data_IF_546367187004
#
_entry.id   IF_546367187004
#
_cell.length_a   1.000
_cell.length_b   1.000
_cell.length_c   1.000
_cell.angle_alpha   90.00
_cell.angle_beta   90.00
_cell.angle_gamma   90.00
#
_symmetry.space_group_name_H-M   'P 1'
#
loop_
_entity.id
_entity.type
_entity.pdbx_description
1 polymer ?
#
# COMPACT_ATOMS: atom_id res chain seq x y z
N UNK A 1 -12.64 -44.69 61.94
CA UNK A 1 -13.23 -45.26 61.04
C UNK A 1 -12.43 -45.96 59.75
N UNK A 2 -11.56 -46.38 59.57
CA UNK A 2 -11.29 -46.72 58.19
C UNK A 2 -11.63 -48.22 57.66
N UNK A 3 -11.98 -48.26 56.77
CA UNK A 3 -12.37 -48.93 55.17
C UNK A 3 -11.47 -49.13 54.29
N UNK A 4 -10.68 -50.21 54.26
CA UNK A 4 -9.77 -50.42 52.98
C UNK A 4 -10.47 -50.84 51.93
N UNK A 5 -10.50 -50.51 50.97
CA UNK A 5 -10.99 -51.54 49.67
C UNK A 5 -10.13 -51.72 48.92
N UNK A 6 -9.88 -53.16 48.82
CA UNK A 6 -9.13 -53.71 48.06
C UNK A 6 -9.44 -53.81 46.40
N UNK A 7 -8.07 -53.69 45.80
CA UNK A 7 -8.31 -53.59 44.15
C UNK A 7 -7.50 -55.03 44.04
N UNK A 8 -8.81 -55.96 43.28
CA UNK A 8 -8.52 -57.17 42.55
C UNK A 8 -7.38 -56.64 41.13
N UNK A 9 -6.15 -57.35 41.01
CA UNK A 9 -5.45 -57.30 40.02
C UNK A 9 -6.44 -58.44 38.97
N UNK A 10 -7.01 -58.09 37.88
CA UNK A 10 -6.88 -58.55 37.11
C UNK A 10 -6.17 -58.49 35.54
N UNK A 11 -5.37 -59.23 35.68
CA UNK A 11 -4.36 -60.22 34.31
C UNK A 11 -4.62 -59.44 32.78
N UNK A 12 -4.06 -58.62 32.25
CA UNK A 12 -4.41 -58.95 30.87
C UNK A 12 -3.32 -59.76 30.05
N UNK A 13 -4.56 -60.32 29.22
CA UNK A 13 -4.45 -61.19 28.21
C UNK A 13 -4.25 -60.42 26.80
N UNK A 14 -3.07 -60.94 26.04
CA UNK A 14 -2.47 -60.30 24.98
C UNK A 14 -3.05 -60.78 23.75
N UNK A 15 -3.85 -59.35 22.86
CA UNK A 15 -4.78 -59.50 22.31
C UNK A 15 -3.83 -60.35 21.12
N UNK A 16 -5.10 -61.01 20.09
CA UNK A 16 -4.68 -61.69 19.09
C UNK A 16 -3.71 -60.98 17.84
N UNK A 17 -2.95 -61.86 17.37
CA UNK A 17 -1.87 -61.40 15.74
C UNK A 17 -2.70 -60.25 14.88
N UNK A 18 -4.17 -60.97 14.94
CA UNK A 18 -5.09 -60.24 13.96
C UNK A 18 -5.33 -58.85 14.34
N UNK A 19 -5.77 -58.18 15.66
CA UNK A 19 -5.91 -57.16 15.86
C UNK A 19 -5.10 -56.41 15.81
N UNK A 20 -3.62 -56.46 15.84
CA UNK A 20 -2.94 -55.61 15.44
C UNK A 20 -2.64 -54.55 14.00
N UNK A 21 -2.97 -55.88 13.28
CA UNK A 21 -3.01 -55.93 11.79
C UNK A 21 -4.17 -54.52 11.16
N UNK A 22 -5.23 -54.52 12.06
CA UNK A 22 -6.34 -53.81 11.97
C UNK A 22 -5.99 -52.24 12.49
N UNK A 23 -5.33 -52.19 13.40
CA UNK A 23 -5.21 -50.93 14.30
C UNK A 23 -3.71 -49.95 13.07
N UNK A 24 -3.03 -50.93 12.52
CA UNK A 24 -1.78 -50.50 11.75
C UNK A 24 -2.65 -49.80 10.41
N UNK A 25 -3.71 -50.51 9.66
CA UNK A 25 -4.78 -49.49 8.49
C UNK A 25 -5.38 -48.75 8.89
N UNK A 26 -5.68 -48.34 10.21
CA UNK A 26 -6.57 -47.02 10.84
C UNK A 26 -5.69 -45.89 10.82
N UNK A 27 -4.33 -46.30 11.13
CA UNK A 27 -3.42 -45.08 11.23
C UNK A 27 -2.71 -44.38 10.05
N UNK A 28 -2.62 -45.26 9.07
CA UNK A 28 -2.30 -44.65 7.97
C UNK A 28 -3.09 -44.01 7.14
N UNK A 29 -4.58 -44.49 6.96
CA UNK A 29 -5.60 -43.85 6.39
C UNK A 29 -6.05 -42.42 7.45
N UNK A 30 -5.99 -42.03 8.50
CA UNK A 30 -5.78 -41.04 9.25
C UNK A 30 -4.77 -39.31 8.52
N UNK A 31 -3.83 -40.26 8.04
CA UNK A 31 -2.96 -39.50 7.56
C UNK A 31 -2.80 -38.53 6.06
N UNK A 32 -3.75 -39.22 5.40
CA UNK A 32 -4.06 -38.91 3.90
C UNK A 32 -5.21 -37.67 4.19
N UNK A 33 -5.89 -37.56 4.85
CA UNK A 33 -6.87 -36.77 5.07
C UNK A 33 -6.48 -35.37 5.51
N UNK A 34 -5.69 -35.65 6.25
CA UNK A 34 -4.74 -34.39 7.06
C UNK A 34 -3.56 -33.49 5.95
N UNK A 35 -3.55 -34.00 5.25
CA UNK A 35 -2.48 -33.47 3.98
C UNK A 35 -3.23 -33.11 3.05
N UNK A 36 -4.54 -33.30 2.47
CA UNK A 36 -5.36 -32.59 1.71
C UNK A 36 -6.22 -31.37 2.16
N UNK A 37 -6.54 -31.48 3.27
CA UNK A 37 -7.10 -30.27 3.78
C UNK A 37 -6.17 -29.16 3.54
N UNK A 38 -5.14 -29.41 4.28
CA UNK A 38 -3.76 -28.22 4.48
C UNK A 38 -3.47 -27.52 2.92
N UNK A 39 -3.25 -28.65 2.06
CA UNK A 39 -3.51 -28.13 0.63
C UNK A 39 -4.12 -27.43 0.64
N UNK A 40 -5.31 -27.49 0.43
CA UNK A 40 -6.52 -26.96 0.37
C UNK A 40 -6.64 -25.43 0.82
N UNK A 41 -6.78 -25.50 2.21
CA UNK A 41 -6.67 -24.20 2.96
C UNK A 41 -5.74 -23.15 2.25
N UNK A 42 -4.37 -23.76 1.37
CA UNK A 42 -3.29 -22.90 1.14
C UNK A 42 -3.71 -22.18 -0.45
N UNK A 43 -4.25 -22.72 -0.83
CA UNK A 43 -5.17 -23.06 -2.21
C UNK A 43 -5.81 -21.57 -2.07
N UNK A 44 -6.94 -21.29 -1.06
CA UNK A 44 -7.89 -20.77 -0.90
C UNK A 44 -7.29 -19.19 -0.14
N UNK A 45 -6.27 -19.14 0.11
CA UNK A 45 -5.94 -17.90 0.93
C UNK A 45 -5.02 -17.15 -0.14
N UNK A 46 -5.12 -15.81 -0.10
CA UNK A 46 -5.04 -14.65 -0.80
C UNK A 46 -3.91 -13.71 0.49
N UNK A 47 -2.87 -13.01 0.02
CA UNK A 47 -2.32 -12.48 1.34
C UNK A 47 -1.68 -10.94 0.32
N UNK A 48 -2.13 -10.20 0.61
CA UNK A 48 -1.56 -8.94 1.00
C UNK A 48 -1.19 -7.88 1.53
N UNK A 49 -0.15 -7.45 1.06
CA UNK A 49 0.57 -6.46 2.03
C UNK A 49 1.16 -5.06 1.81
N UNK A 50 1.41 -3.93 2.05
CA UNK A 50 2.09 -2.84 1.45
C UNK A 50 1.65 -1.52 1.89
N UNK A 51 1.42 -0.81 0.76
CA UNK A 51 1.69 0.83 1.80
C UNK A 51 0.16 1.08 2.39
N UNK A 52 0.50 2.27 3.13
CA UNK A 52 -1.08 2.22 4.07
C UNK A 52 -1.84 3.51 3.06
N UNK A 53 -1.28 3.98 1.89
CA UNK A 53 -1.69 4.61 1.13
C UNK A 53 -2.46 3.34 -0.36
N UNK A 54 -3.48 3.19 -0.25
CA UNK A 54 -4.19 2.01 -1.17
C UNK A 54 -4.50 0.84 -0.52
N UNK A 55 -4.53 0.99 1.28
CA UNK A 55 -4.91 -0.16 1.96
C UNK A 55 -6.51 -0.13 2.06
N UNK A 56 -7.11 1.00 1.93
CA UNK A 56 -8.59 0.98 2.07
C UNK A 56 -9.69 0.46 1.26
N UNK A 57 -8.70 0.42 -0.48
CA UNK A 57 -8.97 0.00 -1.77
C UNK A 57 -8.70 -1.50 -1.59
N UNK A 58 -7.40 -2.17 -1.40
CA UNK A 58 -7.21 -3.56 -0.71
C UNK A 58 -8.58 -4.35 0.62
N UNK A 59 -8.70 -3.38 1.18
CA UNK A 59 -9.23 -4.09 1.99
C UNK A 59 -10.86 -4.04 1.46
N UNK A 60 -11.70 -2.90 0.76
CA UNK A 60 -13.04 -3.15 0.09
C UNK A 60 -12.96 -4.03 -0.54
N UNK A 61 -12.11 -4.51 -1.49
CA UNK A 61 -12.24 -5.10 -2.76
C UNK A 61 -12.14 -6.83 -2.05
N UNK A 62 -11.40 -7.25 -0.90
CA UNK A 62 -11.67 -8.34 -0.35
C UNK A 62 -12.29 -8.89 0.35
N UNK A 63 -12.86 -7.69 0.88
CA UNK A 63 -14.12 -8.13 1.63
C UNK A 63 -15.98 -8.17 0.43
N UNK A 64 -15.77 -7.50 -0.48
CA UNK A 64 -16.89 -7.82 -1.57
C UNK A 64 -16.13 -9.06 -2.17
N UNK A 65 -14.98 -9.64 -2.67
CA UNK A 65 -14.28 -10.98 -3.08
C UNK A 65 -15.03 -11.75 -2.43
N UNK A 66 -14.74 -11.87 -0.73
CA UNK A 66 -15.70 -12.65 0.25
C UNK A 66 -16.98 -13.15 0.41
N UNK A 67 -17.36 -11.53 -0.16
CA UNK A 67 -19.06 -11.71 -0.42
C UNK A 67 -19.45 -13.07 -1.40
N UNK A 68 -18.41 -12.77 -2.73
CA UNK A 68 -18.42 -13.16 -3.55
C UNK A 68 -18.27 -14.98 -3.84
N UNK A 69 -17.24 -14.96 -3.45
CA UNK A 69 -16.09 -16.63 -2.96
C UNK A 69 -16.53 -16.86 -1.43
N UNK A 70 -17.49 -17.22 -0.65
CA UNK A 70 -16.78 -17.17 0.97
C UNK A 70 -16.27 -18.39 1.24
N UNK A 71 -15.94 -19.42 0.75
CA UNK A 71 -14.57 -20.30 0.79
C UNK A 71 -13.14 -19.42 0.60
N UNK A 72 -13.10 -18.35 -0.02
CA UNK A 72 -11.56 -17.95 -0.07
C UNK A 72 -11.52 -16.63 1.27
N UNK A 73 -10.04 -16.95 1.53
CA UNK A 73 -9.52 -16.08 3.02
C UNK A 73 -8.77 -15.41 2.33
N UNK A 74 -9.08 -13.91 2.52
CA UNK A 74 -8.29 -12.52 1.39
C UNK A 74 -7.43 -11.70 2.94
N UNK A 75 -6.58 -12.14 3.53
CA UNK A 75 -5.36 -11.01 4.52
C UNK A 75 -4.86 -9.70 3.69
N UNK A 76 -5.21 -8.68 4.44
CA UNK A 76 -4.28 -7.20 4.03
C UNK A 76 -4.01 -6.36 5.24
N UNK A 77 -2.41 -6.44 4.84
CA UNK A 77 -1.84 -5.50 5.90
C UNK A 77 -1.13 -4.37 5.49
N UNK A 78 -0.49 -3.59 6.33
CA UNK A 78 -0.22 -1.99 6.26
C UNK A 78 1.34 -2.40 6.64
N UNK A 79 2.40 -2.85 5.95
CA UNK A 79 3.74 -2.61 6.91
C UNK A 79 4.66 -2.10 5.98
N UNK A 80 3.85 -0.60 5.20
CA UNK A 80 4.29 0.25 4.13
C UNK A 80 4.90 -0.27 2.86
N UNK A 81 5.41 0.28 1.71
CA UNK A 81 5.70 0.18 0.11
C UNK A 81 6.68 -1.17 0.08
N UNK A 82 7.83 0.02 1.44
CA UNK A 82 9.50 -1.05 0.94
C UNK A 82 9.19 -2.25 1.78
N UNK A 83 8.33 -2.34 3.26
CA UNK A 83 8.22 -3.62 4.03
C UNK A 83 7.44 -4.57 2.78
N UNK A 84 6.44 -4.24 2.20
CA UNK A 84 5.70 -4.71 1.96
C UNK A 84 6.03 -5.51 0.68
N UNK A 85 7.52 -4.79 -0.43
CA UNK A 85 7.84 -5.45 -1.25
C UNK A 85 8.82 -6.45 -0.85
N UNK A 86 9.59 -6.46 0.51
CA UNK A 86 10.53 -7.07 1.03
C UNK A 86 10.29 -8.35 1.27
N UNK A 87 8.69 -8.38 1.85
CA UNK A 87 8.06 -9.59 2.21
C UNK A 87 7.68 -10.42 0.72
N UNK A 88 7.22 -9.70 -0.03
CA UNK A 88 6.90 -10.33 -1.38
C UNK A 88 7.94 -10.97 -2.02
N UNK A 89 9.51 -10.36 -2.45
CA UNK A 89 10.99 -10.69 -2.77
C UNK A 89 11.18 -11.65 -1.74
N UNK A 90 10.59 -12.17 -0.55
CA UNK A 90 10.90 -12.91 0.02
C UNK A 90 10.06 -14.09 -0.53
N UNK A 91 8.65 -14.43 -0.74
CA UNK A 91 8.11 -14.92 -0.86
C UNK A 91 6.61 -15.50 0.24
N UNK A 92 6.48 -14.24 1.14
CA UNK A 92 5.66 -14.74 2.41
C UNK A 92 4.40 -13.80 1.81
N UNK A 93 4.05 -13.17 1.09
CA UNK A 93 2.86 -12.93 0.20
C UNK A 93 2.88 -13.10 -1.13
N UNK A 94 1.09 -13.06 -1.50
CA UNK A 94 0.87 -12.78 -2.84
C UNK A 94 1.04 -11.76 -3.49
N UNK A 95 0.60 -10.45 -3.11
CA UNK A 95 0.04 -9.44 -3.51
C UNK A 95 1.13 -8.23 -2.50
N UNK A 96 1.61 -7.54 -3.78
CA UNK A 96 2.19 -5.68 -2.30
C UNK A 96 1.45 -4.93 -3.25
N UNK A 97 0.70 -4.17 -2.42
CA UNK A 97 0.50 -2.82 -2.63
C UNK A 97 1.32 -1.81 -2.30
N UNK A 98 1.50 -1.02 -3.49
CA UNK A 98 2.40 -0.01 -3.62
C UNK A 98 2.70 1.62 -4.20
N UNK A 99 2.56 2.77 -3.55
CA UNK A 99 2.64 3.88 -3.71
C UNK A 99 3.50 4.38 -4.12
N UNK A 100 4.49 3.75 -5.08
CA UNK A 100 5.57 4.51 -5.97
C UNK A 100 6.07 3.48 -6.77
N UNK A 101 6.49 3.37 -7.81
CA UNK A 101 6.75 2.35 -8.51
C UNK A 101 7.74 1.16 -7.84
N UNK A 102 8.06 -0.03 -8.02
CA UNK A 102 9.29 -0.51 -7.54
C UNK A 102 10.31 -0.30 -8.11
N UNK A 103 11.88 -0.21 -7.32
CA UNK A 103 12.99 -0.07 -7.40
C UNK A 103 13.63 -0.68 -7.92
N UNK A 104 14.85 -0.55 -8.65
CA UNK A 104 15.63 -1.47 -9.41
C UNK A 104 16.46 -2.79 -8.27
N UNK A 105 16.75 -2.15 -6.99
CA UNK A 105 17.24 -2.90 -6.12
C UNK A 105 16.20 -3.88 -5.73
N UNK A 106 14.65 -3.75 -5.46
CA UNK A 106 13.76 -4.35 -5.25
C UNK A 106 13.77 -5.28 -5.85
N UNK A 107 13.54 -4.94 -7.48
CA UNK A 107 13.40 -5.92 -8.00
C UNK A 107 14.91 -6.91 -8.63
N UNK A 108 16.02 -6.42 -8.42
CA UNK A 108 17.33 -7.33 -8.15
C UNK A 108 17.00 -8.25 -6.92
N UNK A 109 16.41 -7.99 -5.69
CA UNK A 109 16.35 -8.32 -4.87
C UNK A 109 15.14 -9.85 -4.96
N UNK A 110 13.94 -9.68 -5.78
CA UNK A 110 12.94 -10.37 -6.04
C UNK A 110 13.78 -11.35 -6.73
N UNK A 111 14.04 -11.20 -7.97
CA UNK A 111 15.05 -11.77 -8.92
C UNK A 111 16.10 -12.88 -8.12
N UNK A 112 16.68 -12.33 -7.13
CA UNK A 112 18.05 -13.27 -6.69
C UNK A 112 16.86 -14.66 -6.03
N UNK A 113 15.59 -14.09 -5.26
CA UNK A 113 15.30 -15.35 -4.82
C UNK A 113 13.95 -15.54 -5.94
N UNK A 114 13.86 -15.93 -6.88
CA UNK A 114 13.21 -16.22 -8.58
C UNK A 114 11.87 -16.05 -8.26
N UNK A 115 11.51 -14.73 -7.67
CA UNK A 115 10.13 -13.96 -7.62
C UNK A 115 10.10 -13.13 -9.02
N UNK A 116 9.33 -13.47 -9.98
CA UNK A 116 8.53 -12.55 -10.93
C UNK A 116 7.35 -12.45 -10.29
N UNK A 117 6.89 -11.37 -11.31
CA UNK A 117 5.50 -10.09 -10.64
C UNK A 117 4.98 -9.59 -11.91
N UNK A 118 3.56 -9.04 -12.50
CA UNK A 118 3.04 -8.78 -12.50
C UNK A 118 2.47 -7.56 -12.20
N UNK A 119 2.67 -6.69 -12.63
CA UNK A 119 2.46 -5.17 -12.48
C UNK A 119 1.35 -4.47 -12.91
N UNK A 120 0.61 -4.11 -11.95
CA UNK A 120 -0.59 -3.58 -12.50
C UNK A 120 -1.41 -2.38 -11.54
N UNK A 121 -1.09 -1.20 -12.60
CA UNK A 121 -2.26 -0.02 -12.14
C UNK A 121 -3.26 -0.27 -11.31
N UNK A 122 -3.79 0.21 -10.17
CA UNK A 122 -4.97 -0.24 -9.56
C UNK A 122 -6.08 1.48 -9.31
N UNK A 123 -5.64 2.62 -9.34
CA UNK A 123 -6.05 3.66 -8.98
C UNK A 123 -4.67 4.96 -9.24
N UNK A 124 -5.35 6.01 -9.58
CA UNK A 124 -4.22 7.31 -9.23
C UNK A 124 -4.82 7.77 -7.94
N UNK A 125 -3.50 8.31 -7.38
CA UNK A 125 -3.97 9.44 -5.92
C UNK A 125 -3.01 10.78 -6.41
N UNK A 126 -3.32 11.48 -5.32
CA UNK A 126 -2.67 12.72 -5.68
C UNK A 126 -2.12 13.13 -4.21
N UNK A 127 -0.39 13.29 -3.93
CA UNK A 127 -0.34 13.51 -2.56
C UNK A 127 -0.54 15.36 -2.40
N UNK A 128 -1.84 15.36 -1.19
CA UNK A 128 -1.98 16.46 -0.61
C UNK A 128 -1.10 17.33 0.10
N UNK A 129 -0.54 18.82 -0.21
CA UNK A 129 0.05 19.23 0.38
C UNK A 129 -0.96 20.24 1.41
N UNK A 130 -0.95 19.74 2.85
CA UNK A 130 -1.77 20.47 3.96
C UNK A 130 -1.10 21.41 4.74
N UNK A 131 -1.80 22.54 5.41
CA UNK A 131 -1.80 23.13 6.04
C UNK A 131 -2.93 23.27 7.42
N UNK A 132 -2.88 23.76 8.51
CA UNK A 132 -3.81 23.71 9.56
C UNK A 132 -4.91 25.04 8.64
N UNK A 133 -5.93 24.92 9.22
CA UNK A 133 -7.27 25.64 9.03
C UNK A 133 -7.07 27.27 8.82
N UNK A 134 -5.87 27.36 10.14
CA UNK A 134 -6.03 28.82 10.61
C UNK A 134 -5.26 29.62 9.52
N UNK A 135 -4.35 28.37 9.08
CA UNK A 135 -2.97 29.30 7.96
C UNK A 135 -3.92 29.53 6.85
N UNK A 136 -3.72 31.10 6.50
CA UNK A 136 -4.51 31.36 5.41
C UNK A 136 -3.92 32.20 4.50
N UNK A 137 -1.86 32.33 4.36
CA UNK A 137 -0.48 33.05 3.88
C UNK A 137 -0.34 31.78 3.18
N UNK A 138 -0.03 30.40 3.14
CA UNK A 138 0.49 29.40 2.24
C UNK A 138 -0.75 28.75 1.41
N UNK A 139 -1.07 29.70 0.53
CA UNK A 139 -2.09 29.42 -0.75
C UNK A 139 -1.36 28.63 -1.50
N UNK A 140 -0.67 28.59 -1.86
CA UNK A 140 0.21 28.17 -3.26
C UNK A 140 1.90 27.75 -3.00
N UNK A 141 2.71 27.18 -2.96
CA UNK A 141 3.71 26.36 -2.73
C UNK A 141 4.63 25.78 -4.37
N UNK A 142 5.99 26.89 -4.65
CA UNK A 142 6.41 26.20 -5.77
C UNK A 142 6.62 25.06 -5.36
N UNK A 143 7.33 24.23 -6.41
CA UNK A 143 8.37 22.91 -6.23
C UNK A 143 9.54 23.67 -5.50
N UNK A 144 10.15 24.40 -5.81
CA UNK A 144 11.65 25.40 -5.02
C UNK A 144 11.00 25.56 -3.62
N UNK A 145 10.37 25.71 -3.54
CA UNK A 145 9.77 26.51 -1.95
C UNK A 145 9.26 24.92 -1.41
N UNK A 146 8.38 24.06 -1.85
CA UNK A 146 8.80 22.85 -0.87
C UNK A 146 9.95 22.32 -1.24
N UNK A 147 11.08 22.10 -2.17
CA UNK A 147 12.00 21.26 -1.70
C UNK A 147 13.35 22.28 -0.83
N UNK A 148 12.85 23.39 -0.46
CA UNK A 148 13.60 24.04 0.30
C UNK A 148 13.06 24.07 2.09
N UNK A 149 11.77 23.86 1.99
CA UNK A 149 11.44 23.24 3.03
C UNK A 149 11.80 21.69 3.55
N UNK A 150 12.39 21.12 2.25
CA UNK A 150 11.70 19.08 2.65
C UNK A 150 13.39 18.73 2.95
N UNK A 151 14.04 19.76 2.09
CA UNK A 151 15.30 18.78 1.51
C UNK A 151 16.48 18.45 2.73
N UNK A 152 17.58 17.57 2.57
CA UNK A 152 18.06 17.34 4.32
C UNK A 152 18.89 18.77 4.38
N UNK A 153 19.62 19.46 3.20
CA UNK A 153 20.63 20.72 3.73
C UNK A 153 19.49 21.54 4.65
N UNK A 154 18.17 21.43 4.40
CA UNK A 154 17.37 22.53 5.76
C UNK A 154 17.05 22.09 6.90
N UNK A 155 17.70 20.81 7.67
CA UNK A 155 17.40 20.32 8.71
C UNK A 155 18.15 21.31 9.82
N UNK A 156 16.97 21.99 10.72
CA UNK A 156 17.56 22.75 11.63
C UNK A 156 18.06 24.09 11.33
N UNK A 157 17.64 24.38 9.67
CA UNK A 157 18.06 25.81 9.18
C UNK A 157 16.75 26.21 9.10
N UNK A 158 15.87 25.97 8.13
CA UNK A 158 14.34 26.61 7.62
C UNK A 158 13.53 25.86 8.80
N UNK A 159 13.32 26.84 9.65
CA UNK A 159 12.60 26.54 11.00
C UNK A 159 11.41 28.17 10.78
N UNK A 160 11.46 28.73 10.14
CA UNK A 160 10.35 29.57 10.02
C UNK A 160 9.28 29.58 8.57
N UNK A 161 8.39 30.25 8.49
CA UNK A 161 7.60 30.39 7.14
C UNK A 161 8.50 31.64 6.42
N UNK A 162 8.76 32.50 7.19
CA UNK A 162 9.14 34.03 6.04
C UNK A 162 10.73 33.29 5.54
N UNK A 163 11.18 32.08 6.31
CA UNK A 163 12.65 31.77 5.98
C UNK A 163 12.28 31.15 3.91
N UNK A 164 11.10 30.49 3.92
CA UNK A 164 10.59 29.84 3.22
C UNK A 164 10.52 31.01 1.67
N UNK A 165 9.31 31.80 2.04
CA UNK A 165 8.87 32.94 1.36
C UNK A 165 9.06 34.27 2.02
N UNK A 166 9.65 35.08 1.90
CA UNK A 166 9.49 36.64 2.40
C UNK A 166 8.39 37.31 2.87
N UNK A 167 7.80 37.14 2.57
CA UNK A 167 6.10 37.61 2.31
C UNK A 167 5.32 36.65 3.41
N UNK A 168 5.90 35.42 3.91
CA UNK A 168 4.86 35.01 4.46
C UNK A 168 5.33 35.46 6.03
N UNK A 169 4.99 35.40 7.23
CA UNK A 169 4.63 35.90 8.42
C UNK A 169 6.04 35.01 9.08
N UNK A 170 6.80 35.67 9.90
CA UNK A 170 7.60 35.25 10.82
C UNK A 170 7.06 34.30 12.09
N UNK A 171 6.94 33.29 11.61
CA UNK A 171 6.20 32.32 12.72
C UNK A 171 6.91 31.05 11.98
N UNK A 172 7.00 29.98 13.70
CA UNK A 172 7.56 28.98 13.16
C UNK A 172 7.36 27.57 12.63
N UNK A 173 7.97 27.38 11.64
CA UNK A 173 7.25 26.10 10.91
C UNK A 173 7.76 24.99 11.24
N UNK A 174 6.23 23.87 11.65
CA UNK A 174 6.13 22.88 12.17
C UNK A 174 5.81 22.27 11.28
N UNK A 175 6.59 20.21 10.64
CA UNK A 175 6.74 19.72 10.32
C UNK A 175 5.75 18.43 10.25
N UNK A 176 4.79 17.95 9.33
CA UNK A 176 4.71 16.93 9.47
C UNK A 176 4.94 15.72 8.49
N UNK A 177 4.97 14.37 8.45
CA UNK A 177 5.11 13.58 7.10
C UNK A 177 4.72 12.30 7.30
N UNK A 178 4.87 11.04 6.02
CA UNK A 178 5.10 10.28 6.64
C UNK A 178 6.30 9.59 6.69
N UNK A 179 6.65 8.64 7.20
CA UNK A 179 7.72 8.10 7.67
C UNK A 179 8.22 7.60 6.59
N UNK A 180 9.49 7.82 6.93
CA UNK A 180 11.19 7.73 5.84
C UNK A 180 11.08 6.33 4.77
N UNK A 181 10.57 5.03 5.25
CA UNK A 181 10.30 4.08 5.20
C UNK A 181 9.05 3.46 4.22
N UNK A 182 7.95 4.66 3.94
CA UNK A 182 6.64 4.69 3.22
C UNK A 182 6.94 5.15 1.84
N UNK A 183 6.21 4.88 0.94
CA UNK A 183 6.09 4.77 -0.60
C UNK A 183 5.28 6.86 -0.39
N UNK A 184 4.72 6.75 -0.34
CA UNK A 184 4.68 8.41 -0.12
C UNK A 184 5.66 9.35 0.26
N UNK A 185 6.27 9.19 1.14
CA UNK A 185 7.79 9.49 1.35
C UNK A 185 8.54 9.52 0.11
N UNK A 186 9.10 8.56 -0.49
CA UNK A 186 9.93 8.04 -1.50
C UNK A 186 9.29 9.04 -2.20
N UNK A 187 7.76 8.81 -2.96
CA UNK A 187 7.74 9.62 -4.05
C UNK A 187 7.64 11.04 -4.19
N UNK A 188 6.68 11.73 -2.65
CA UNK A 188 7.09 12.81 -2.21
C UNK A 188 8.62 13.57 -2.51
N UNK A 189 9.79 12.81 -1.85
CA UNK A 189 10.94 13.64 -1.85
C UNK A 189 11.71 13.47 -3.41
N UNK A 190 11.05 12.37 -3.92
CA UNK A 190 11.75 12.59 -5.45
C UNK A 190 11.44 13.21 -6.21
N UNK A 191 9.75 14.02 -6.21
CA UNK A 191 9.16 14.81 -6.97
C UNK A 191 9.41 16.30 -6.92
N UNK A 192 9.98 16.32 -5.49
CA UNK A 192 10.19 17.81 -4.89
C UNK A 192 11.49 18.04 -4.95
N UNK A 193 12.48 17.23 -4.59
CA UNK A 193 13.62 17.26 -4.42
C UNK A 193 14.76 16.68 -5.19
N UNK A 194 14.15 15.85 -6.60
CA UNK A 194 15.13 15.40 -7.24
C UNK A 194 15.48 14.12 -6.58
N UNK A 195 15.29 13.72 -5.65
CA UNK A 195 15.99 12.08 -5.50
C UNK A 195 15.15 11.84 -3.88
N UNK A 196 14.48 10.40 -4.72
CA UNK A 196 13.99 9.70 -3.27
C UNK A 196 15.04 9.81 -2.00
N UNK A 197 13.87 9.85 -0.76
CA UNK A 197 14.67 9.67 0.73
C UNK A 197 15.57 11.45 1.01
N UNK A 198 15.89 12.25 -0.37
CA UNK A 198 16.81 13.31 0.33
C UNK A 198 15.43 14.35 1.00
N UNK A 199 15.68 14.40 2.27
CA UNK A 199 14.84 14.81 3.63
C UNK A 199 15.69 15.17 4.68
N UNK A 200 15.21 16.14 5.13
CA UNK A 200 15.24 16.95 6.49
C UNK A 200 15.15 15.95 7.82
N UNK A 201 15.30 15.95 8.66
CA UNK A 201 15.03 14.76 9.86
C UNK A 201 14.39 15.20 11.05
N UNK A 202 14.01 16.49 11.23
CA UNK A 202 13.63 17.34 12.16
C UNK A 202 11.95 17.47 12.30
N UNK A 203 11.16 16.88 11.60
CA UNK A 203 9.92 16.60 11.12
C UNK A 203 9.81 15.57 12.18
N UNK A 204 8.33 15.69 12.19
CA UNK A 204 7.14 14.39 13.42
C UNK A 204 7.17 13.32 11.71
N UNK A 205 7.45 12.12 11.85
CA UNK A 205 7.06 10.75 11.23
C UNK A 205 6.02 10.15 11.43
N UNK A 206 5.12 9.89 10.89
CA UNK A 206 3.97 8.42 10.83
C UNK A 206 4.12 7.66 9.99
N UNK A 207 3.65 6.54 10.57
CA UNK A 207 3.25 5.46 9.20
C UNK A 207 1.48 5.64 9.13
N UNK A 208 0.97 6.37 9.99
CA UNK A 208 -0.59 6.18 10.70
C UNK A 208 -0.78 8.06 9.35
N UNK A 209 -1.31 8.01 8.88
CA UNK A 209 -1.26 9.44 8.30
C UNK A 209 -2.74 10.35 8.70
N UNK A 210 -3.41 9.41 9.47
CA UNK A 210 -4.63 9.99 10.51
C UNK A 210 -4.03 11.11 11.77
N UNK A 211 -2.45 10.64 12.24
CA UNK A 211 -1.80 10.77 13.30
C UNK A 211 -1.16 12.24 12.43
N UNK A 212 -0.64 12.62 11.33
CA UNK A 212 -0.47 13.55 10.39
C UNK A 212 -1.26 14.47 10.16
N UNK A 213 -2.70 14.21 10.59
CA UNK A 213 -3.83 14.89 9.68
C UNK A 213 -4.03 15.77 11.47
N UNK A 214 -3.89 14.98 12.47
CA UNK A 214 -4.05 15.32 13.74
C UNK A 214 -2.94 16.84 14.25
N UNK A 215 -1.90 16.12 14.11
CA UNK A 215 -0.46 17.06 14.23
C UNK A 215 -0.64 18.38 13.04
N UNK A 216 -1.22 18.39 11.76
CA UNK A 216 -1.37 19.24 11.59
C UNK A 216 -2.75 20.16 11.87
N UNK A 217 -3.76 19.77 11.98
CA UNK A 217 -4.98 20.41 12.86
C UNK A 217 -4.84 21.22 14.14
N UNK A 218 -3.92 20.18 14.77
CA UNK A 218 -3.70 20.88 16.29
C UNK A 218 -2.43 21.85 16.38
N UNK A 219 -1.92 21.89 15.05
CA UNK A 219 -0.82 23.49 15.27
C UNK A 219 -0.94 24.57 14.20
N UNK A 220 -1.03 25.73 14.39
CA UNK A 220 -1.88 26.65 13.14
C UNK A 220 -0.64 27.39 12.52
N UNK A 221 1.24 26.61 12.90
CA UNK A 221 1.78 26.84 12.28
C UNK A 221 2.40 25.73 10.99
N UNK A 222 1.38 24.75 11.60
CA UNK A 222 2.03 23.16 10.45
C UNK A 222 1.60 23.01 9.20
N UNK A 223 2.56 22.40 8.29
CA UNK A 223 2.30 21.86 7.14
C UNK A 223 2.96 20.47 7.50
N UNK A 224 1.97 19.80 6.60
CA UNK A 224 2.20 18.02 6.17
C UNK A 224 2.32 18.06 4.64
N UNK A 225 2.01 16.43 4.58
CA UNK A 225 1.60 15.88 3.46
C UNK A 225 0.95 14.63 3.48
N UNK A 226 0.18 14.37 3.02
CA UNK A 226 -0.70 13.36 2.69
C UNK A 226 -1.15 12.76 1.49
N UNK A 227 -1.68 11.02 1.55
CA UNK A 227 -2.75 10.88 0.46
C UNK A 227 -3.93 11.77 0.35
N UNK A 228 -4.41 11.53 -0.58
CA UNK A 228 -5.50 12.75 -1.10
C UNK A 228 -6.71 12.38 -0.32
N UNK A 229 -7.04 11.44 0.11
CA UNK A 229 -8.34 10.20 0.84
C UNK A 229 -7.65 10.93 2.39
N UNK A 230 -6.55 11.29 2.81
CA UNK A 230 -6.85 11.51 4.23
C UNK A 230 -7.25 13.22 4.24
N UNK A 231 -7.18 14.03 3.31
CA UNK A 231 -7.56 15.21 3.10
C UNK A 231 -9.33 15.76 2.47
N UNK A 232 -9.76 14.39 2.13
CA UNK A 232 -10.97 14.45 1.67
C UNK A 232 -12.23 13.96 2.99
N UNK A 233 -11.18 13.33 3.26
CA UNK A 233 -12.23 12.53 5.18
C UNK A 233 -11.99 13.81 6.29
N UNK A 234 -10.56 14.58 6.03
CA UNK A 234 -10.94 16.17 6.97
C UNK A 234 -10.69 17.55 6.63
N UNK A 235 -11.15 17.73 5.39
CA UNK A 235 -11.28 19.03 4.48
C UNK A 235 -12.23 19.96 5.69
N UNK A 236 -12.95 19.60 6.52
CA UNK A 236 -13.50 20.73 7.74
C UNK A 236 -12.33 21.20 8.37
N UNK A 237 -10.98 20.43 8.44
CA UNK A 237 -10.10 20.45 9.71
C UNK A 237 -8.42 21.55 9.62
N UNK A 238 -8.37 21.00 7.99
CA UNK A 238 -7.50 21.10 7.55
C UNK A 238 -7.68 22.47 6.04
N UNK A 239 -6.55 23.20 5.71
CA UNK A 239 -6.29 23.97 4.35
C UNK A 239 -5.80 22.93 3.37
N UNK A 240 -6.05 23.12 2.13
CA UNK A 240 -5.49 22.49 1.18
C UNK A 240 -4.19 23.33 0.34
N UNK A 241 -3.13 23.42 0.37
CA UNK A 241 -2.28 24.16 -0.34
C UNK A 241 -2.17 23.82 -1.96
N UNK A 242 -2.33 24.46 -2.69
CA UNK A 242 -2.04 24.59 -4.18
C UNK A 242 -0.38 24.00 -4.28
N UNK A 243 -0.45 23.74 -5.51
CA UNK A 243 1.55 23.50 -5.59
C UNK A 243 1.24 23.85 -7.33
N UNK A 244 2.52 24.77 -7.66
CA UNK A 244 3.05 25.45 -9.02
C UNK A 244 3.56 24.08 -9.84
N UNK A 245 2.67 23.98 -10.74
CA UNK A 245 3.07 23.37 -11.77
C UNK A 245 3.97 23.86 -12.51
N UNK A 246 4.68 22.25 -13.55
CA UNK A 246 5.68 23.39 -14.54
C UNK A 246 5.60 24.61 -15.51
N UNK A 247 4.16 24.51 -15.67
CA UNK A 247 3.76 25.68 -16.31
C UNK A 247 3.16 26.93 -15.46
N UNK A 248 3.96 26.67 -14.71
CA UNK A 248 3.57 28.10 -13.36
C UNK A 248 2.32 28.71 -12.63
N UNK A 249 1.34 27.37 -12.76
CA UNK A 249 0.05 27.75 -12.43
C UNK A 249 0.25 26.73 -11.20
N UNK A 250 -0.56 27.33 -10.19
CA UNK A 250 -1.48 26.65 -8.96
C UNK A 250 -2.54 25.95 -9.04
N UNK A 251 -1.98 24.52 -9.09
CA UNK A 251 -3.02 23.62 -8.88
C UNK A 251 -3.11 22.92 -7.77
N UNK A 252 -4.57 22.39 -7.40
CA UNK A 252 -4.71 21.54 -6.20
C UNK A 252 -5.55 20.46 -7.38
N UNK A 253 -5.16 19.47 -6.07
CA UNK A 253 -5.36 17.78 -6.76
C UNK A 253 -7.14 17.77 -6.14
N UNK A 254 -7.68 18.50 -5.93
CA UNK A 254 -9.25 18.75 -6.15
C UNK A 254 -9.80 19.83 -6.65
N UNK A 255 -10.63 19.65 -7.63
CA UNK A 255 -11.42 18.66 -7.83
C UNK A 255 -10.35 17.17 -8.59
N UNK A 256 -10.98 15.80 -7.96
CA UNK A 256 -9.73 14.54 -8.63
C UNK A 256 -9.61 14.81 -9.95
N UNK A 257 -10.26 14.97 -10.91
CA UNK A 257 -9.90 15.68 -12.36
C UNK A 257 -8.81 16.15 -12.71
N UNK A 258 -8.62 16.84 -11.81
CA UNK A 258 -6.89 17.50 -11.93
C UNK A 258 -5.58 16.30 -12.12
N UNK A 259 -6.07 15.37 -10.92
CA UNK A 259 -5.35 13.65 -11.25
C UNK A 259 -5.58 13.35 -12.36
N UNK A 260 -6.60 13.07 -12.51
CA UNK A 260 -7.03 12.06 -13.60
C UNK A 260 -6.42 12.61 -15.04
N UNK A 261 -6.41 14.19 -15.26
CA UNK A 261 -6.23 14.98 -16.33
C UNK A 261 -4.50 15.47 -15.76
N UNK A 262 -3.91 14.43 -15.66
CA UNK A 262 -2.63 15.62 -14.79
C UNK A 262 -2.08 16.88 -15.02
N UNK A 263 -3.03 17.20 -14.42
CA UNK A 263 -2.87 19.01 -14.11
C UNK A 263 -2.29 19.18 -12.98
N UNK A 264 -2.57 18.06 -11.88
CA UNK A 264 -1.73 18.28 -10.93
C UNK A 264 -0.15 17.76 -10.48
N UNK A 265 0.81 18.04 -11.32
CA UNK A 265 1.76 18.22 -11.23
C UNK A 265 3.06 18.71 -10.18
N UNK A 266 4.48 17.84 -10.06
CA UNK A 266 4.31 16.28 -9.90
C UNK A 266 4.09 15.35 -9.07
N UNK A 267 2.71 15.96 -8.60
CA UNK A 267 2.38 15.37 -7.21
C UNK A 267 1.33 14.29 -7.44
N UNK A 268 1.08 13.63 -8.11
CA UNK A 268 -0.09 13.09 -9.24
C UNK A 268 0.78 11.61 -9.39
N UNK A 269 0.15 10.49 -8.75
CA UNK A 269 0.93 9.15 -9.04
C UNK A 269 -0.25 7.90 -9.11
N UNK A 270 0.12 7.33 -9.64
CA UNK A 270 -0.01 5.81 -9.64
C UNK A 270 -0.06 5.15 -8.30
N UNK A 271 -1.32 4.35 -8.21
CA UNK A 271 -1.00 3.45 -6.51
C UNK A 271 -0.79 1.87 -7.77
N UNK A 272 -0.60 1.22 -6.92
CA UNK A 272 0.13 0.20 -8.11
C UNK A 272 -0.13 -1.46 -7.14
N UNK A 273 -0.69 -2.44 -7.82
CA UNK A 273 -0.07 -3.95 -7.16
C UNK A 273 0.91 -4.78 -7.95
N UNK A 274 1.54 -5.15 -7.34
CA UNK A 274 2.38 -6.47 -7.82
C UNK A 274 2.07 -7.99 -7.59
N UNK A 275 1.50 -8.43 -8.80
CA UNK A 275 1.21 -10.09 -8.48
C UNK A 275 2.23 -11.22 -8.33
N UNK A 276 2.90 -11.97 -7.47
CA UNK A 276 3.71 -12.67 -7.82
C UNK A 276 2.84 -13.75 -8.43
N UNK A 277 3.80 -13.76 -9.63
CA UNK A 277 3.20 -14.95 -10.90
C UNK A 277 3.07 -16.15 -10.82
N UNK A 278 3.97 -16.74 -9.77
CA UNK A 278 4.11 -18.32 -9.57
C UNK A 278 2.52 -18.67 -8.21
N UNK A 279 2.35 -17.46 -8.09
CA UNK A 279 0.91 -17.46 -7.10
C UNK A 279 -0.29 -17.38 -8.37
N UNK A 280 -0.53 -16.46 -8.97
CA UNK A 280 -1.42 -16.01 -10.17
C UNK A 280 -1.18 -17.07 -10.96
N UNK A 281 -0.62 -18.07 -11.13
CA UNK A 281 -0.68 -19.23 -12.44
C UNK A 281 -1.11 -20.52 -11.11
N UNK A 282 -0.36 -20.82 -9.66
CA UNK A 282 -0.61 -21.93 -9.17
C UNK A 282 -1.54 -21.80 -8.29
N UNK A 283 -2.07 -21.04 -7.76
CA UNK A 283 -3.30 -20.29 -6.69
C UNK A 283 -4.62 -19.71 -6.94
N UNK A 284 -5.88 -21.02 -7.60
CA UNK A 284 -7.04 -20.75 -8.14
C UNK A 284 -7.79 -18.79 -7.67
N UNK A 285 -7.73 -19.21 -5.85
CA UNK A 285 -8.20 -17.85 -5.37
C UNK A 285 -7.25 -16.51 -5.53
N UNK A 286 -5.96 -16.52 -5.34
CA UNK A 286 -5.10 -15.68 -6.05
C UNK A 286 -5.49 -14.98 -7.75
N UNK A 287 -5.58 -15.88 -8.44
CA UNK A 287 -6.13 -15.30 -9.89
C UNK A 287 -7.27 -15.28 -9.84
N UNK A 288 -8.85 -15.84 -9.35
CA UNK A 288 -9.77 -15.16 -9.12
C UNK A 288 -10.15 -14.11 -8.88
N UNK A 289 -8.90 -13.28 -7.47
CA UNK A 289 -8.96 -12.50 -6.73
C UNK A 289 -8.72 -11.32 -7.24
N UNK A 290 -7.70 -11.80 -8.63
CA UNK A 290 -7.11 -10.58 -9.55
C UNK A 290 -7.43 -10.55 -10.14
N UNK A 291 -8.48 -11.15 -11.04
CA UNK A 291 -9.51 -10.89 -12.11
C UNK A 291 -10.51 -9.87 -11.61
N UNK A 292 -11.51 -10.15 -10.17
CA UNK A 292 -12.51 -9.51 -9.40
C UNK A 292 -12.03 -8.23 -9.38
N UNK A 293 -10.46 -7.72 -9.11
CA UNK A 293 -9.75 -6.71 -8.40
C UNK A 293 -9.77 -6.11 -9.42
N UNK A 294 -9.52 -6.58 -10.89
CA UNK A 294 -9.00 -5.50 -12.29
C UNK A 294 -10.70 -5.02 -12.76
N UNK A 295 -11.57 -6.06 -12.86
CA UNK A 295 -13.18 -5.71 -12.73
C UNK A 295 -13.88 -4.84 -12.18
N UNK A 296 -13.53 -4.53 -10.87
CA UNK A 296 -14.33 -4.08 -10.22
C UNK A 296 -13.84 -2.94 -9.15
N UNK A 297 -12.39 -2.37 -9.49
CA UNK A 297 -11.70 -1.65 -8.35
C UNK A 297 -12.59 -0.35 -8.38
N UNK A 298 -12.64 -0.10 -10.16
CA UNK A 298 -12.93 1.56 -10.50
C UNK A 298 -14.47 1.63 -9.46
N UNK A 299 -15.45 0.59 -9.16
CA UNK A 299 -16.06 0.86 -8.03
C UNK A 299 -15.90 1.44 -6.70
N UNK A 300 -14.86 1.07 -6.01
CA UNK A 300 -14.61 0.87 -4.67
C UNK A 300 -13.40 1.92 -4.57
N UNK A 301 -12.56 2.43 -5.55
CA UNK A 301 -11.69 3.53 -5.95
C UNK A 301 -12.33 4.95 -4.97
N UNK A 302 -13.29 5.03 -5.85
CA UNK A 302 -13.68 6.43 -5.76
C UNK A 302 -14.74 6.40 -4.29
N UNK A 303 -15.38 5.10 -3.38
CA UNK A 303 -15.78 5.38 -2.73
C UNK A 303 -14.76 5.58 -1.55
N UNK A 304 -13.69 4.87 -1.82
CA UNK A 304 -12.61 5.42 -0.34
C UNK A 304 -11.77 6.90 -0.67
N UNK A 305 -12.25 7.30 -1.49
CA UNK A 305 -11.69 8.86 -1.41
C UNK A 305 -10.50 9.27 -2.75
N UNK A 306 -9.83 7.39 -3.39
CA UNK A 306 -9.26 7.78 -4.45
C UNK A 306 -9.75 8.07 -5.89
N UNK A 307 -8.89 7.90 -7.09
CA UNK A 307 -9.47 8.23 -8.12
C UNK A 307 -9.14 7.16 -9.31
N UNK A 308 -10.00 6.43 -10.18
CA UNK A 308 -10.69 5.61 -11.09
C UNK A 308 -9.30 6.10 -11.60
N UNK A 309 -9.01 4.85 -12.84
CA UNK A 309 -8.29 5.10 -13.80
C UNK A 309 -8.96 5.09 -15.22
N UNK A 310 -8.12 5.89 -16.06
CA UNK A 310 -9.08 5.77 -17.61
C UNK A 310 -9.57 4.81 -18.04
N UNK A 311 -11.03 4.60 -18.93
CA UNK A 311 -11.61 3.61 -19.14
C UNK A 311 -10.47 2.91 -20.25
N UNK A 312 -9.94 3.38 -20.71
CA UNK A 312 -9.12 2.47 -21.66
C UNK A 312 -7.45 2.17 -20.96
N UNK A 313 -7.32 1.91 -19.58
CA UNK A 313 -6.66 1.51 -18.93
C UNK A 313 -6.94 0.18 -18.74
N UNK A 314 -8.52 -0.37 -18.44
CA UNK A 314 -8.98 -1.69 -17.70
C UNK A 314 -8.29 -2.39 -18.89
N UNK A 315 -9.05 -2.69 -20.23
CA UNK A 315 -8.53 -3.88 -21.33
C UNK A 315 -6.90 -3.91 -21.43
N UNK A 316 -6.19 -2.95 -21.20
CA UNK A 316 -5.01 -3.16 -21.12
C UNK A 316 -4.55 -4.11 -20.26
N UNK A 317 -4.80 -3.47 -18.82
CA UNK A 317 -4.62 -4.47 -17.32
C UNK A 317 -5.03 -5.73 -17.57
N UNK A 318 -6.21 -5.86 -17.96
CA UNK A 318 -6.68 -7.52 -18.00
C UNK A 318 -5.96 -8.24 -18.97
N UNK A 319 -5.59 -7.75 -20.19
CA UNK A 319 -5.03 -8.01 -21.27
C UNK A 319 -3.00 -8.73 -20.30
N UNK A 320 -2.63 -8.32 -19.92
CA UNK A 320 -1.74 -8.11 -19.32
C UNK A 320 -1.24 -8.98 -17.79
N UNK A 321 -2.87 -8.96 -17.25
CA UNK A 321 -2.76 -10.01 -15.72
C UNK A 321 -3.64 -11.21 -16.80
N UNK A 322 -4.13 -11.71 -17.54
CA UNK A 322 -4.04 -12.73 -18.32
C UNK A 322 -3.23 -13.11 -19.24
N UNK A 323 -2.40 -12.62 -19.45
CA UNK A 323 -0.91 -13.03 -20.10
C UNK A 323 0.44 -13.38 -19.25
N UNK A 324 0.27 -12.80 -17.94
CA UNK A 324 0.80 -12.89 -16.87
C UNK A 324 2.39 -12.30 -17.29
N UNK A 325 2.58 -11.20 -18.16
CA UNK A 325 3.67 -10.48 -18.55
C UNK A 325 4.05 -9.79 -17.18
N UNK A 326 4.99 -10.25 -17.23
CA UNK A 326 6.23 -9.87 -16.31
C UNK A 326 6.64 -8.38 -16.36
N UNK A 327 7.56 -7.92 -14.82
CA UNK A 327 8.32 -7.14 -15.02
C UNK A 327 7.90 -5.74 -14.95
N UNK A 328 8.43 -3.56 -14.84
CA UNK A 328 7.88 -3.18 -14.61
C UNK A 328 8.16 -2.01 -15.40
N UNK A 329 7.13 -1.50 -16.08
CA UNK A 329 7.20 -0.34 -17.02
C UNK A 329 7.17 0.86 -16.01
N UNK A 330 6.52 0.70 -15.00
CA UNK A 330 6.38 1.90 -14.38
C UNK A 330 8.01 2.15 -13.47
N UNK A 331 9.28 1.73 -13.57
CA UNK A 331 10.19 1.56 -12.94
C UNK A 331 10.71 2.95 -13.19
N UNK A 332 10.66 3.57 -14.50
CA UNK A 332 11.22 4.32 -14.86
C UNK A 332 10.45 5.76 -14.98
N UNK A 333 9.65 5.71 -14.63
CA UNK A 333 8.04 6.78 -14.79
C UNK A 333 8.97 7.63 -14.23
N UNK A 334 8.85 9.00 -14.40
CA UNK A 334 9.46 9.98 -13.96
C UNK A 334 7.75 10.64 -12.85
N UNK A 335 8.04 11.26 -11.50
CA UNK A 335 6.76 11.37 -11.16
C UNK A 335 6.34 12.94 -11.71
N UNK A 336 4.52 12.45 -12.07
CA UNK A 336 3.85 12.75 -13.00
C UNK A 336 3.46 12.68 -14.28
N UNK A 337 4.14 11.51 -14.83
CA UNK A 337 4.02 11.04 -16.04
C UNK A 337 2.34 10.59 -15.99
N UNK A 338 1.97 10.51 -16.99
CA UNK A 338 0.87 10.03 -17.57
C UNK A 338 0.64 8.87 -17.51
N UNK A 339 -0.19 8.39 -16.93
CA UNK A 339 -0.35 6.60 -16.35
C UNK A 339 -0.63 5.52 -18.05
N UNK A 340 -1.45 6.81 -19.32
CA UNK A 340 -1.66 6.07 -20.53
C UNK A 340 -0.17 5.98 -21.26
N UNK A 341 0.90 6.33 -20.72
CA UNK A 341 1.85 6.17 -21.43
C UNK A 341 2.57 5.57 -21.14
N UNK A 342 2.54 4.71 -19.76
CA UNK A 342 2.90 3.58 -19.21
C UNK A 342 2.25 2.27 -19.12
N UNK A 343 0.84 2.37 -19.91
CA UNK A 343 0.09 0.67 -20.10
C UNK A 343 0.71 0.13 -21.96
#
# INVERSE_FOLDING_TARGET
MQRHLCFSSKTLEPLSKKCRFALTFLMFFTWGITSCSREQQKQNQVSIDGGAVGYAIHQAVAEEFQKFKPDAQVSVASSGTGGGVSKFCAGEIDIVGASRPIKDEEIERCKKKNIEFVEVPIALDGIAVIVNRQNEFAKCLTIDELSKIWQSKSDGKITNWNQVNPSFPNQRLKLYAPASDTGTFDYFTQAVTGKAKNSRTDYTPSHNQNVLVQGVSGDANALGYVGISYYMENQDKLNLVAVQSPQGTCQKPVPLDNVVKNVYLPLSRPLLIYVNKKSLESKPSVREFVNFYVDNSWKWVEAVGYVSLPDEAYPRIKQKVASGETGSKFKDAKPGEPIANLL
#
